data_IF_230891063045
#
_entry.id   IF_230891063045
#
_cell.length_a   1.000
_cell.length_b   1.000
_cell.length_c   1.000
_cell.angle_alpha   90.00
_cell.angle_beta   90.00
_cell.angle_gamma   90.00
#
_symmetry.space_group_name_H-M   'P 1'
#
loop_
_entity.id
_entity.type
_entity.pdbx_description
1 polymer ?
#
# COMPACT_ATOMS: atom_id res chain seq x y z
N UNK A 1 -17.81 29.67 -54.32
CA UNK A 1 -17.69 29.66 -52.96
C UNK A 1 -18.24 28.13 -52.32
N UNK A 2 -17.29 27.52 -51.43
CA UNK A 2 -17.49 26.39 -50.42
C UNK A 2 -18.36 26.22 -49.46
N UNK A 3 -19.03 25.83 -48.84
CA UNK A 3 -18.98 24.19 -47.88
C UNK A 3 -19.76 23.97 -48.35
N UNK A 4 -19.39 22.55 -47.77
CA UNK A 4 -20.82 21.26 -47.27
C UNK A 4 -20.71 21.32 -45.84
N UNK A 5 -21.79 20.65 -45.49
CA UNK A 5 -21.98 19.64 -44.88
C UNK A 5 -22.91 18.68 -44.76
N UNK A 6 -22.42 17.72 -44.91
CA UNK A 6 -23.05 16.27 -44.98
C UNK A 6 -23.83 15.88 -43.40
N UNK A 7 -24.77 15.53 -43.46
CA UNK A 7 -25.64 14.48 -42.44
C UNK A 7 -25.56 13.13 -42.78
N UNK A 8 -25.00 12.57 -41.86
CA UNK A 8 -25.57 11.10 -42.13
C UNK A 8 -24.83 10.55 -40.93
N UNK A 9 -26.02 10.30 -40.25
CA UNK A 9 -26.70 9.25 -39.65
C UNK A 9 -26.13 8.28 -38.14
N UNK A 10 -26.70 8.00 -37.17
CA UNK A 10 -26.06 7.42 -35.70
C UNK A 10 -25.58 6.09 -36.50
N UNK A 11 -24.53 5.45 -35.76
CA UNK A 11 -23.63 4.08 -35.84
C UNK A 11 -23.65 3.72 -34.16
N UNK A 12 -24.61 2.73 -33.88
CA UNK A 12 -23.47 1.84 -32.95
C UNK A 12 -22.85 1.31 -32.44
N UNK A 13 -22.02 1.86 -31.53
CA UNK A 13 -20.64 1.19 -31.33
C UNK A 13 -20.80 1.16 -29.61
N UNK A 14 -20.96 -0.01 -29.65
CA UNK A 14 -20.75 -0.51 -27.62
C UNK A 14 -19.46 -0.24 -27.44
N UNK A 15 -19.62 0.63 -26.47
CA UNK A 15 -18.05 0.75 -26.05
C UNK A 15 -17.51 -0.37 -24.99
N UNK A 16 -17.00 -1.57 -25.18
CA UNK A 16 -16.43 -2.79 -24.63
C UNK A 16 -15.17 -1.68 -24.40
N UNK A 17 -14.89 -2.14 -22.82
CA UNK A 17 -13.95 -1.78 -22.07
C UNK A 17 -12.58 -2.60 -22.75
N UNK A 18 -11.38 -1.46 -22.87
CA UNK A 18 -10.26 -1.90 -23.19
C UNK A 18 -9.73 -2.20 -22.46
N UNK A 19 -9.41 -4.19 -22.48
CA UNK A 19 -8.05 -4.14 -21.30
C UNK A 19 -7.03 -3.99 -21.14
N UNK A 20 -6.53 -2.84 -20.07
CA UNK A 20 -5.44 -2.44 -19.71
C UNK A 20 -4.77 -3.74 -19.45
N UNK A 21 -3.63 -4.16 -20.22
CA UNK A 21 -3.12 -5.69 -19.23
C UNK A 21 -2.54 -5.18 -18.69
N UNK A 22 -2.03 -5.84 -17.84
CA UNK A 22 -1.19 -6.17 -16.20
C UNK A 22 -0.11 -5.64 -16.64
N UNK A 23 0.47 -4.55 -15.96
CA UNK A 23 1.87 -4.13 -16.06
C UNK A 23 3.02 -5.33 -16.05
N UNK A 24 4.15 -5.42 -17.26
CA UNK A 24 4.57 -6.89 -17.19
C UNK A 24 5.74 -7.21 -15.92
N UNK A 25 5.36 -6.37 -14.81
CA UNK A 25 6.25 -6.48 -13.23
C UNK A 25 5.18 -6.68 -12.15
N UNK A 26 3.74 -6.84 -12.46
CA UNK A 26 2.83 -7.26 -11.86
C UNK A 26 2.55 -8.38 -11.11
N UNK A 27 2.80 -9.54 -12.02
CA UNK A 27 2.80 -11.18 -11.53
C UNK A 27 4.50 -11.55 -11.27
N UNK A 28 4.45 -12.10 -10.37
CA UNK A 28 6.20 -12.51 -9.80
C UNK A 28 6.62 -13.06 -10.20
N UNK A 29 5.48 -14.17 -11.29
CA UNK A 29 6.05 -15.45 -12.17
C UNK A 29 6.95 -14.20 -13.40
N UNK A 30 6.31 -13.47 -13.87
CA UNK A 30 7.45 -12.55 -14.96
C UNK A 30 8.48 -11.89 -13.98
N UNK A 31 8.12 -11.53 -12.69
CA UNK A 31 9.58 -10.68 -12.05
C UNK A 31 10.70 -12.08 -11.83
N UNK A 32 10.40 -13.63 -11.45
CA UNK A 32 10.96 -14.06 -11.23
C UNK A 32 11.92 -14.44 -12.49
N UNK A 33 11.69 -14.51 -13.28
CA UNK A 33 12.36 -14.39 -14.72
C UNK A 33 13.69 -13.43 -15.39
N UNK A 34 13.20 -12.30 -14.34
CA UNK A 34 14.31 -11.41 -14.23
C UNK A 34 16.10 -12.05 -13.89
N UNK A 35 16.80 -11.12 -13.93
CA UNK A 35 18.27 -11.73 -13.21
C UNK A 35 18.35 -11.64 -11.61
N UNK A 36 19.11 -12.39 -10.80
CA UNK A 36 18.81 -12.39 -9.62
C UNK A 36 19.27 -11.07 -8.95
N UNK A 37 20.14 -10.46 -9.48
CA UNK A 37 20.05 -8.73 -9.16
C UNK A 37 19.16 -8.13 -9.52
N UNK A 38 18.56 -8.05 -10.14
CA UNK A 38 16.97 -7.43 -10.44
C UNK A 38 16.05 -7.67 -9.62
N UNK A 39 16.20 -8.85 -9.94
CA UNK A 39 14.48 -9.80 -8.39
C UNK A 39 15.01 -9.46 -7.30
N UNK A 40 16.28 -9.29 -6.89
CA UNK A 40 16.77 -9.03 -5.33
C UNK A 40 16.15 -7.66 -4.94
N UNK A 41 16.70 -6.86 -6.13
CA UNK A 41 16.40 -5.24 -6.06
C UNK A 41 14.83 -5.00 -5.66
N UNK A 42 14.00 -5.83 -7.14
CA UNK A 42 12.50 -5.29 -6.88
C UNK A 42 11.66 -5.98 -5.41
N UNK A 43 12.30 -7.29 -4.62
CA UNK A 43 12.03 -7.82 -3.77
C UNK A 43 12.60 -7.05 -2.60
N UNK A 44 13.55 -6.77 -2.42
CA UNK A 44 14.21 -6.38 -1.33
C UNK A 44 14.86 -4.93 -1.18
N UNK A 45 14.44 -3.81 -1.42
CA UNK A 45 14.64 -2.87 -1.91
C UNK A 45 15.53 -2.11 -0.89
N UNK A 46 15.57 -2.20 0.38
CA UNK A 46 16.60 -1.96 1.35
C UNK A 46 18.05 -2.54 0.92
N UNK A 47 17.88 -3.72 -0.14
CA UNK A 47 19.18 -4.75 -0.58
C UNK A 47 20.33 -3.18 -1.32
N UNK A 48 19.31 -2.24 -1.73
CA UNK A 48 20.41 -1.32 -3.31
C UNK A 48 20.74 -0.18 -2.25
N UNK A 49 20.41 -0.39 -0.66
CA UNK A 49 20.88 0.84 -0.16
C UNK A 49 21.92 0.15 1.12
N UNK A 50 22.18 -1.16 1.01
CA UNK A 50 23.41 -1.73 1.63
C UNK A 50 24.55 -1.30 1.26
N UNK A 51 25.18 -0.73 -0.03
CA UNK A 51 26.73 -0.45 -0.29
C UNK A 51 26.70 0.69 0.15
N UNK A 52 25.54 1.71 0.88
CA UNK A 52 26.16 2.74 1.14
C UNK A 52 25.48 3.24 2.93
N UNK A 53 25.61 1.58 3.23
CA UNK A 53 25.42 1.92 5.08
C UNK A 53 27.31 1.36 5.48
N UNK A 54 27.52 2.09 6.39
CA UNK A 54 28.90 2.21 6.82
C UNK A 54 29.35 0.19 7.07
N UNK A 55 30.35 0.41 6.60
CA UNK A 55 31.05 -1.54 6.71
C UNK A 55 30.47 -1.90 8.66
N UNK A 56 30.53 -0.78 9.19
CA UNK A 56 30.76 -0.94 10.87
C UNK A 56 29.25 -1.32 11.57
N UNK A 57 28.24 -1.42 11.01
CA UNK A 57 27.02 -1.38 11.18
C UNK A 57 27.17 -3.27 11.78
N UNK A 58 26.83 -3.18 13.29
CA UNK A 58 26.35 -3.70 13.50
C UNK A 58 24.99 -4.87 13.21
N UNK A 59 25.05 -5.89 12.43
CA UNK A 59 23.56 -6.38 11.64
C UNK A 59 22.89 -7.15 12.40
N UNK A 60 23.76 -8.17 13.50
CA UNK A 60 22.91 -9.08 14.26
C UNK A 60 21.87 -9.03 15.39
N UNK A 61 21.59 -8.01 15.18
CA UNK A 61 19.97 -7.47 15.64
C UNK A 61 19.01 -7.02 15.00
N UNK A 62 18.98 -6.77 13.91
CA UNK A 62 18.17 -6.40 12.65
C UNK A 62 17.64 -7.27 12.16
N UNK A 63 16.76 -8.15 12.64
CA UNK A 63 15.68 -9.02 11.94
C UNK A 63 14.85 -8.50 10.98
N UNK A 64 15.48 -8.35 9.37
CA UNK A 64 14.40 -7.97 8.27
C UNK A 64 13.40 -9.31 8.60
N UNK A 65 11.95 -8.63 8.44
CA UNK A 65 10.96 -9.21 7.26
C UNK A 65 11.72 -9.79 6.05
N UNK A 66 11.97 -10.91 5.86
CA UNK A 66 12.70 -11.55 4.49
C UNK A 66 11.71 -13.27 4.63
N UNK A 67 10.89 -12.98 4.21
CA UNK A 67 9.59 -13.98 3.62
C UNK A 67 10.87 -14.74 2.61
N UNK A 68 10.52 -16.19 2.15
CA UNK A 68 10.51 -16.76 1.34
C UNK A 68 9.94 -16.77 0.42
N UNK A 69 11.17 -17.16 -0.90
CA UNK A 69 10.31 -16.57 -2.14
C UNK A 69 9.17 -17.35 -2.96
N UNK A 70 9.17 -18.75 -2.05
CA UNK A 70 7.96 -19.85 -2.05
C UNK A 70 6.48 -18.84 -1.37
N UNK A 71 6.89 -18.23 0.10
CA UNK A 71 5.74 -17.34 1.22
C UNK A 71 5.40 -16.18 0.02
N UNK A 72 6.12 -15.39 -0.85
CA UNK A 72 5.90 -14.46 -1.95
C UNK A 72 5.15 -15.11 -2.47
N UNK A 73 4.99 -16.12 -3.52
CA UNK A 73 4.40 -16.96 -4.50
C UNK A 73 2.88 -17.11 -4.30
N UNK A 74 2.83 -17.72 -2.82
CA UNK A 74 1.55 -18.01 -2.24
C UNK A 74 0.92 -16.96 -1.68
N UNK A 75 1.63 -15.83 -1.28
CA UNK A 75 1.27 -14.44 -0.97
C UNK A 75 0.31 -13.95 -2.35
N UNK A 76 1.34 -14.16 -2.98
CA UNK A 76 0.87 -13.53 -4.56
C UNK A 76 -1.11 -14.11 -5.13
N UNK A 77 -1.30 -15.42 -5.26
CA UNK A 77 -2.37 -16.16 -4.93
C UNK A 77 -3.89 -15.83 -4.62
N UNK A 78 -3.19 -15.15 -3.05
CA UNK A 78 -4.67 -14.04 -2.39
C UNK A 78 -5.09 -12.85 -3.14
N UNK A 79 -4.10 -12.29 -4.07
CA UNK A 79 -4.49 -11.16 -5.08
C UNK A 79 -4.52 -11.17 -6.41
N UNK A 80 -4.61 -12.54 -6.83
CA UNK A 80 -5.19 -13.20 -7.81
C UNK A 80 -6.36 -13.48 -8.09
N UNK A 81 -7.51 -12.82 -8.87
CA UNK A 81 -8.58 -13.29 -8.55
C UNK A 81 -9.32 -14.91 -9.21
N UNK A 82 -9.95 -15.05 -8.92
CA UNK A 82 -10.60 -17.06 -8.80
C UNK A 82 -12.20 -17.41 -9.44
N UNK A 83 -12.29 -17.96 -9.97
CA UNK A 83 -13.93 -18.33 -9.53
C UNK A 83 -14.11 -18.46 -7.96
N UNK A 84 -13.51 -18.80 -7.26
CA UNK A 84 -14.05 -18.98 -5.95
C UNK A 84 -13.32 -17.88 -4.66
N UNK A 85 -12.79 -17.39 -5.06
CA UNK A 85 -11.93 -15.74 -4.61
C UNK A 85 -11.80 -14.64 -5.80
N UNK A 86 -12.99 -13.66 -5.28
CA UNK A 86 -13.06 -12.36 -5.38
C UNK A 86 -12.66 -11.57 -5.17
N UNK A 87 -11.60 -10.62 -5.61
CA UNK A 87 -11.35 -9.15 -4.85
C UNK A 87 -12.28 -8.30 -5.55
N UNK A 88 -12.96 -7.44 -4.93
CA UNK A 88 -13.88 -6.57 -4.98
C UNK A 88 -13.95 -4.83 -4.04
N UNK A 89 -14.87 -3.93 -4.79
CA UNK A 89 -14.79 -2.62 -4.51
C UNK A 89 -16.27 -2.88 -3.68
N UNK A 90 -16.24 -2.87 -2.02
CA UNK A 90 -17.36 -3.56 -1.61
C UNK A 90 -18.47 -2.18 -1.24
N UNK A 91 -18.11 -1.44 -0.64
CA UNK A 91 -18.46 -0.25 -0.41
C UNK A 91 -17.26 1.57 -0.11
N UNK A 92 -18.12 1.96 0.02
CA UNK A 92 -17.25 3.60 0.84
C UNK A 92 -18.25 4.27 2.01
N UNK A 93 -17.32 4.33 2.83
CA UNK A 93 -18.19 4.66 4.10
C UNK A 93 -17.75 6.73 4.29
N UNK A 94 -18.69 7.15 4.04
CA UNK A 94 -17.94 9.00 5.00
C UNK A 94 -17.83 8.88 6.52
N UNK A 95 -18.73 8.72 7.20
CA UNK A 95 -18.33 8.26 8.92
C UNK A 95 -18.43 6.77 9.34
N UNK A 96 -18.09 6.27 10.29
CA UNK A 96 -17.61 5.11 10.76
C UNK A 96 -19.60 3.99 11.03
N UNK A 97 -20.24 5.01 11.39
CA UNK A 97 -21.59 4.71 11.35
C UNK A 97 -22.16 3.87 9.92
N UNK A 98 -21.91 4.21 8.98
CA UNK A 98 -22.21 3.56 7.40
C UNK A 98 -20.83 2.81 7.10
N UNK A 99 -19.83 2.47 7.94
CA UNK A 99 -18.69 1.57 7.42
C UNK A 99 -19.43 0.16 7.80
N UNK A 100 -18.92 -1.05 7.09
CA UNK A 100 -19.78 -2.14 7.03
C UNK A 100 -19.28 -2.58 8.02
N UNK A 101 -19.69 -3.97 9.06
CA UNK A 101 -19.60 -4.49 9.99
C UNK A 101 -19.05 -5.97 9.37
N UNK A 102 -18.02 -6.04 9.63
CA UNK A 102 -17.03 -7.34 9.16
C UNK A 102 -16.24 -7.96 10.12
N UNK A 103 -16.22 -9.37 10.03
CA UNK A 103 -15.34 -10.07 10.95
C UNK A 103 -14.21 -10.71 10.43
N UNK A 104 -13.98 -10.38 9.28
CA UNK A 104 -12.55 -10.80 8.68
C UNK A 104 -11.31 -9.74 9.14
N UNK A 105 -10.14 -10.33 8.99
CA UNK A 105 -9.15 -9.34 9.57
C UNK A 105 -9.37 -8.14 8.73
N UNK A 106 -8.82 -6.86 8.98
CA UNK A 106 -9.13 -5.63 8.08
C UNK A 106 -7.75 -5.11 8.23
N UNK A 107 -6.78 -4.34 7.20
CA UNK A 107 -5.96 -3.63 7.03
C UNK A 107 -6.03 -2.13 6.70
N UNK A 108 -5.75 -1.27 7.14
CA UNK A 108 -6.24 0.27 6.70
C UNK A 108 -5.13 0.68 6.17
N UNK A 109 -5.07 1.95 5.12
CA UNK A 109 -4.14 2.54 4.43
C UNK A 109 -3.90 4.29 5.09
N UNK A 110 -3.68 5.04 5.98
CA UNK A 110 -3.30 6.64 6.13
C UNK A 110 -2.10 6.89 5.34
N UNK A 111 -2.32 8.01 5.34
CA UNK A 111 -1.36 8.93 4.89
C UNK A 111 -1.75 10.49 3.86
N UNK A 112 -0.82 11.52 3.99
CA UNK A 112 -0.96 12.42 3.42
C UNK A 112 -1.59 12.75 1.89
N UNK A 113 -2.85 13.26 2.02
CA UNK A 113 -2.93 13.75 0.53
C UNK A 113 -1.88 14.05 -0.57
N UNK A 114 -2.05 13.01 -1.80
CA UNK A 114 -0.87 13.16 -2.71
C UNK A 114 -0.24 11.91 -2.03
N UNK A 115 0.11 11.31 -0.93
CA UNK A 115 1.64 10.60 -0.99
C UNK A 115 1.41 9.34 -1.57
N UNK A 116 1.03 9.36 -2.33
CA UNK A 116 0.94 7.64 -3.41
C UNK A 116 -0.43 6.55 -2.84
N UNK A 117 -0.80 6.81 -1.77
CA UNK A 117 -2.04 5.98 -1.30
C UNK A 117 -2.33 5.29 -2.51
N UNK A 118 -3.37 6.05 -3.10
CA UNK A 118 -4.59 5.28 -3.68
C UNK A 118 -3.72 4.44 -5.34
N UNK A 119 -2.45 4.99 -5.93
CA UNK A 119 -1.65 4.74 -6.75
C UNK A 119 -0.72 3.37 -6.26
N UNK A 120 -0.66 3.02 -4.46
CA UNK A 120 -0.34 1.86 -3.81
C UNK A 120 -1.15 0.79 -4.20
N UNK A 121 -2.23 0.99 -3.78
CA UNK A 121 -3.68 0.61 -3.64
C UNK A 121 -3.78 -0.19 -4.79
N UNK A 122 -3.99 0.65 -6.08
CA UNK A 122 -3.83 0.02 -7.12
C UNK A 122 -2.33 -1.22 -7.51
N UNK A 123 -1.67 -0.74 -7.24
CA UNK A 123 -0.19 -1.66 -7.55
C UNK A 123 -0.35 -3.00 -6.92
N UNK A 124 -0.77 -2.86 -5.30
CA UNK A 124 -1.24 -3.82 -4.68
C UNK A 124 -2.45 -4.97 -5.66
N UNK A 125 -3.57 -4.12 -6.32
CA UNK A 125 -4.35 -5.00 -6.60
C UNK A 125 -3.90 -4.99 -8.05
N UNK A 126 -2.93 -5.08 -8.73
CA UNK A 126 -2.86 -5.01 -10.44
C UNK A 126 -2.85 -6.27 -11.18
N UNK A 127 -2.99 -7.47 -10.36
CA UNK A 127 -3.70 -8.78 -10.56
C UNK A 127 -5.01 -8.70 -10.52
N UNK A 128 -5.73 -8.07 -10.49
CA UNK A 128 -7.18 -7.78 -10.53
C UNK A 128 -7.40 -6.50 -11.21
N UNK A 129 -7.63 -6.53 -11.74
CA UNK A 129 -8.24 -5.00 -12.80
C UNK A 129 -8.91 -4.77 -13.02
N UNK A 130 -9.80 -5.51 -12.86
CA UNK A 130 -11.49 -5.27 -12.41
C UNK A 130 -12.09 -4.46 -11.15
N UNK A 131 -11.01 -4.32 -10.28
CA UNK A 131 -11.31 -3.48 -9.30
C UNK A 131 -11.24 -2.38 -9.14
N UNK A 132 -12.36 -1.46 -9.70
CA UNK A 132 -12.44 0.16 -9.98
C UNK A 132 -11.26 1.16 -8.37
N UNK A 133 -10.15 1.67 -8.52
CA UNK A 133 -8.97 2.06 -7.87
C UNK A 133 -9.20 3.24 -8.63
N UNK A 134 -9.59 4.62 -7.92
CA UNK A 134 -9.75 5.92 -8.53
C UNK A 134 -8.60 6.25 -7.76
N UNK A 135 -7.53 6.56 -8.81
CA UNK A 135 -6.03 7.77 -8.20
C UNK A 135 -6.43 8.97 -9.12
N UNK A 136 -6.52 9.76 -8.19
CA UNK A 136 -6.15 11.57 -8.82
C UNK A 136 -5.09 12.40 -8.40
N UNK A 137 -4.34 12.99 -9.51
CA UNK A 137 -3.46 14.06 -8.67
C UNK A 137 -4.07 15.17 -7.84
N UNK A 138 -4.89 15.18 -7.77
CA UNK A 138 -5.58 16.80 -7.25
C UNK A 138 -5.87 16.06 -5.54
N UNK A 139 -5.28 17.02 -4.89
CA UNK A 139 -5.40 16.76 -3.64
C UNK A 139 -7.16 16.76 -2.67
N UNK A 140 -6.85 15.60 -2.11
CA UNK A 140 -8.45 15.86 -1.76
C UNK A 140 -9.55 15.09 -2.25
N UNK A 141 -8.99 14.12 -3.02
CA UNK A 141 -9.58 13.56 -3.73
C UNK A 141 -10.70 12.17 -3.38
N UNK A 142 -9.96 11.68 -2.21
CA UNK A 142 -10.19 10.37 -1.48
C UNK A 142 -10.98 11.16 -0.14
N UNK A 143 -12.22 11.03 -0.09
CA UNK A 143 -13.11 11.89 0.73
C UNK A 143 -14.08 10.70 2.09
N UNK A 144 -13.69 9.70 1.42
CA UNK A 144 -14.50 8.70 2.43
C UNK A 144 -13.59 7.17 2.25
N UNK A 145 -13.59 6.34 3.28
CA UNK A 145 -12.98 4.83 3.55
C UNK A 145 -13.76 4.06 2.58
N UNK A 146 -12.96 3.59 1.56
CA UNK A 146 -13.00 2.74 0.59
C UNK A 146 -13.13 1.53 1.29
N UNK A 147 -13.19 0.37 0.85
CA UNK A 147 -13.38 -1.11 1.48
C UNK A 147 -12.99 -2.07 0.12
N UNK A 148 -12.60 -2.32 -0.04
CA UNK A 148 -11.95 -3.58 -0.53
C UNK A 148 -11.79 -5.04 0.32
N UNK A 149 -12.76 -6.02 -0.28
CA UNK A 149 -12.60 -7.55 0.11
C UNK A 149 -11.65 -7.73 -1.28
N UNK A 150 -10.78 -9.06 0.03
CA UNK A 150 -10.21 -9.97 -0.84
C UNK A 150 -10.50 -11.30 -0.60
N UNK A 151 -11.62 -11.58 -1.00
CA UNK A 151 -11.78 -13.19 -1.30
C UNK A 151 -12.70 -13.19 0.12
N UNK A 152 -12.23 -14.34 0.92
CA UNK A 152 -12.66 -14.62 1.98
C UNK A 152 -11.84 -14.12 3.40
N UNK A 153 -10.83 -13.96 3.18
CA UNK A 153 -9.44 -13.84 3.88
C UNK A 153 -9.36 -12.15 4.34
N UNK A 154 -9.38 -11.41 3.94
CA UNK A 154 -9.42 -10.22 4.58
C UNK A 154 -9.75 -8.89 3.64
N UNK A 155 -9.85 -8.03 4.61
CA UNK A 155 -10.51 -6.11 3.73
C UNK A 155 -8.89 -5.47 4.01
N UNK A 156 -8.84 -4.83 2.59
CA UNK A 156 -8.30 -3.75 2.40
C UNK A 156 -8.77 -2.10 2.82
N UNK A 157 -8.38 -0.87 3.32
CA UNK A 157 -9.52 0.03 3.54
C UNK A 157 -8.52 1.15 3.38
N UNK A 158 -9.07 1.83 2.22
CA UNK A 158 -8.24 3.33 1.64
C UNK A 158 -9.03 4.71 2.34
N UNK A 159 -8.39 5.08 3.46
CA UNK A 159 -9.00 5.81 4.05
C UNK A 159 -8.48 7.35 3.23
N UNK A 160 -9.34 8.28 3.79
CA UNK A 160 -9.17 9.79 3.10
C UNK A 160 -7.72 10.19 3.68
N UNK A 161 -7.12 11.15 2.84
CA UNK A 161 -5.67 11.88 2.81
C UNK A 161 -6.51 12.58 4.04
N UNK A 162 -4.85 13.03 4.89
CA UNK A 162 -4.70 14.11 5.83
C UNK A 162 -4.14 15.22 5.24
N UNK A 163 -3.70 16.41 5.91
CA UNK A 163 -3.00 17.67 5.51
C UNK A 163 -3.67 18.66 4.44
N UNK A 164 -2.59 18.74 3.04
CA UNK A 164 -3.40 19.77 2.58
C UNK A 164 -4.85 19.31 1.40
N UNK A 165 -5.99 20.09 1.78
CA UNK A 165 -7.19 19.71 1.81
C UNK A 165 -7.95 18.13 1.83
N UNK A 166 -7.81 17.91 3.61
CA UNK A 166 -7.99 16.92 4.09
C UNK A 166 -9.73 17.27 4.26
N UNK A 167 -10.77 16.03 4.39
CA UNK A 167 -11.88 16.64 5.10
C UNK A 167 -11.83 16.87 6.34
N UNK A 168 -12.90 17.84 6.79
CA UNK A 168 -13.08 18.96 8.39
C UNK A 168 -13.13 17.96 9.04
N UNK A 169 -13.55 16.78 8.97
CA UNK A 169 -13.94 15.79 10.24
C UNK A 169 -12.82 14.77 9.61
N UNK A 170 -12.00 14.66 9.27
CA UNK A 170 -10.62 13.63 8.83
C UNK A 170 -10.05 13.14 10.57
N UNK A 171 -10.16 13.44 11.61
CA UNK A 171 -8.92 13.35 12.50
C UNK A 171 -10.41 12.63 13.26
N UNK A 172 -11.74 13.28 13.75
CA UNK A 172 -12.40 12.40 14.09
C UNK A 172 -12.93 11.17 13.20
N UNK A 173 -13.18 11.17 12.43
CA UNK A 173 -13.03 9.76 11.33
C UNK A 173 -12.10 8.85 11.86
N UNK A 174 -11.18 9.19 11.82
CA UNK A 174 -9.63 8.18 11.75
C UNK A 174 -9.56 7.60 13.21
N UNK A 175 -9.71 8.91 14.39
CA UNK A 175 -9.71 8.44 16.26
C UNK A 175 -10.66 7.12 15.99
N UNK A 176 -12.05 7.82 15.71
CA UNK A 176 -13.05 6.77 15.59
C UNK A 176 -12.61 5.44 14.98
N UNK A 177 -12.16 5.49 13.69
CA UNK A 177 -11.90 4.10 13.16
C UNK A 177 -10.48 3.44 14.28
N UNK A 178 -9.87 4.12 14.40
CA UNK A 178 -8.88 3.36 15.00
C UNK A 178 -9.17 3.18 16.24
N UNK A 179 -9.79 3.96 17.16
CA UNK A 179 -10.34 3.32 18.57
C UNK A 179 -11.58 2.17 18.03
N UNK A 180 -12.50 2.32 17.37
CA UNK A 180 -13.78 1.29 17.06
C UNK A 180 -13.82 0.40 16.66
N UNK A 181 -12.44 0.02 15.68
CA UNK A 181 -12.70 -0.92 14.85
C UNK A 181 -12.05 -2.26 15.47
N UNK A 182 -12.70 -3.34 15.78
CA UNK A 182 -11.94 -4.74 16.59
C UNK A 182 -11.46 -5.52 15.96
N UNK A 183 -11.31 -5.37 14.40
CA UNK A 183 -10.97 -6.59 13.36
C UNK A 183 -10.10 -5.97 13.11
N UNK A 184 -9.81 -4.44 13.11
CA UNK A 184 -8.32 -3.86 12.31
C UNK A 184 -6.70 -4.49 12.96
N UNK A 185 -6.14 -4.87 12.11
CA UNK A 185 -4.54 -5.87 12.91
C UNK A 185 -3.94 -5.26 11.84
N UNK A 186 -4.09 -4.29 11.63
CA UNK A 186 -2.36 -3.51 11.07
C UNK A 186 -3.05 -2.37 10.16
N UNK A 187 -2.79 -0.71 11.11
CA UNK A 187 -2.62 0.22 10.45
C UNK A 187 -1.12 0.48 9.14
N UNK A 188 -1.42 1.13 7.80
CA UNK A 188 -0.39 1.10 7.19
C UNK A 188 0.04 2.87 6.59
N UNK A 189 1.08 3.38 7.14
CA UNK A 189 1.16 5.03 7.68
C UNK A 189 2.09 4.87 6.31
N UNK A 190 1.65 5.57 5.71
CA UNK A 190 2.24 6.06 3.96
C UNK A 190 3.05 7.48 4.33
N UNK A 191 4.08 7.42 3.86
CA UNK A 191 5.40 8.30 4.05
C UNK A 191 5.74 8.74 2.04
N UNK A 192 6.10 9.88 2.30
CA UNK A 192 6.56 10.17 0.70
C UNK A 192 8.18 10.04 0.99
N UNK A 193 8.94 9.04 -0.02
CA UNK A 193 10.28 9.31 0.34
C UNK A 193 11.26 10.82 -0.04
N UNK A 194 10.70 10.99 -1.17
CA UNK A 194 11.18 12.26 -1.61
C UNK A 194 10.85 13.55 -0.34
N UNK A 195 10.09 13.16 0.46
CA UNK A 195 9.31 14.73 1.42
C UNK A 195 10.21 14.29 2.55
N UNK A 196 9.74 12.75 3.10
CA UNK A 196 9.93 12.76 4.40
C UNK A 196 8.74 12.63 5.37
N UNK A 197 9.10 12.68 6.92
CA UNK A 197 8.09 12.79 7.45
C UNK A 197 7.82 14.29 7.72
N UNK A 198 6.28 14.84 8.28
CA UNK A 198 6.11 15.97 8.08
C UNK A 198 4.64 16.06 9.67
N UNK A 199 4.52 17.59 10.11
CA UNK A 199 3.61 17.46 11.35
C UNK A 199 2.77 16.71 11.49
N UNK A 200 1.66 16.87 10.14
CA UNK A 200 1.06 16.06 9.74
C UNK A 200 0.94 14.23 9.81
N UNK A 201 1.90 13.68 9.71
CA UNK A 201 2.12 12.55 9.62
C UNK A 201 2.63 12.13 10.95
N UNK A 202 3.59 13.23 12.10
CA UNK A 202 3.40 13.29 13.60
C UNK A 202 2.11 12.51 14.02
N UNK A 203 1.15 13.16 13.80
CA UNK A 203 -0.03 13.23 14.47
C UNK A 203 -1.01 11.95 14.50
N UNK A 204 -1.00 11.56 13.12
CA UNK A 204 -1.21 10.33 12.61
C UNK A 204 -0.25 9.01 13.53
N UNK A 205 0.66 9.38 13.32
CA UNK A 205 1.71 8.64 13.97
C UNK A 205 1.09 8.40 15.62
N UNK A 206 1.09 9.67 16.48
CA UNK A 206 0.83 9.88 17.81
C UNK A 206 -0.62 9.27 17.67
N UNK A 207 -1.71 8.95 16.81
CA UNK A 207 -2.93 8.84 17.17
C UNK A 207 -2.74 7.05 17.15
N UNK A 208 -1.89 6.62 16.02
CA UNK A 208 -1.98 5.06 16.31
C UNK A 208 -1.11 4.64 18.05
N UNK A 209 -0.19 5.03 18.17
CA UNK A 209 0.29 5.13 19.56
C UNK A 209 -0.77 5.15 20.48
N UNK A 210 -1.20 6.52 20.94
CA UNK A 210 -2.47 6.82 21.51
C UNK A 210 -3.60 5.61 21.92
N UNK A 211 -4.13 4.65 20.46
CA UNK A 211 -5.06 4.08 20.53
C UNK A 211 -4.90 2.45 20.60
N UNK A 212 -3.07 2.28 20.49
CA UNK A 212 -2.07 1.29 20.84
C UNK A 212 -2.75 0.26 19.74
N UNK A 213 -2.62 1.39 18.04
CA UNK A 213 -2.93 0.03 16.85
C UNK A 213 -1.46 0.03 16.17
N UNK A 214 -1.45 -1.43 15.72
CA UNK A 214 -0.35 -1.88 15.60
C UNK A 214 -0.33 -1.05 14.12
N UNK A 215 1.19 -0.56 13.92
CA UNK A 215 1.20 0.14 12.54
C UNK A 215 2.66 -0.14 12.18
N UNK A 216 2.76 0.02 10.45
CA UNK A 216 3.83 0.00 9.66
C UNK A 216 4.09 1.08 8.65
N UNK A 217 5.04 1.78 8.64
CA UNK A 217 5.53 2.52 8.15
C UNK A 217 5.60 2.27 6.21
N UNK A 218 4.99 2.95 5.37
CA UNK A 218 5.46 2.45 4.23
C UNK A 218 5.76 3.82 3.40
N UNK A 219 7.20 3.73 2.82
CA UNK A 219 7.38 4.56 2.43
C UNK A 219 7.80 4.79 0.21
N UNK A 220 6.93 5.44 0.00
CA UNK A 220 6.07 5.22 -0.76
C UNK A 220 7.21 6.63 -1.97
N UNK A 221 7.09 5.91 -3.51
CA UNK A 221 7.79 6.91 -4.57
C UNK A 221 9.28 6.80 -4.19
N UNK A 222 10.01 6.17 -4.06
CA UNK A 222 11.57 5.66 -3.86
C UNK A 222 11.57 6.24 -5.50
N UNK A 223 10.96 5.64 -6.26
CA UNK A 223 11.64 5.81 -7.75
C UNK A 223 11.90 7.23 -7.96
N UNK A 224 11.42 8.44 -7.42
CA UNK A 224 11.43 9.92 -7.54
C UNK A 224 12.40 10.39 -6.98
N UNK A 225 13.03 9.53 -5.80
CA UNK A 225 13.59 10.16 -4.75
C UNK A 225 15.42 9.73 -5.30
N UNK A 226 15.95 11.16 -5.01
CA UNK A 226 17.94 10.71 -4.77
C UNK A 226 18.02 10.10 -3.92
N UNK A 227 19.00 9.10 -4.39
CA UNK A 227 19.49 7.93 -2.88
C UNK A 227 19.71 8.82 -1.64
N UNK A 228 20.60 9.66 -1.63
CA UNK A 228 21.01 10.49 -0.66
C UNK A 228 20.07 11.43 -0.03
N UNK A 229 18.82 11.59 -0.37
CA UNK A 229 17.89 12.24 0.25
C UNK A 229 16.82 11.02 1.09
N UNK A 230 16.68 10.12 0.35
CA UNK A 230 15.96 8.85 1.03
C UNK A 230 16.66 8.17 1.87
N UNK A 231 18.60 8.28 2.30
CA UNK A 231 18.72 7.83 3.54
C UNK A 231 18.40 8.74 4.57
N UNK A 232 18.65 9.61 4.24
CA UNK A 232 18.67 11.04 5.28
C UNK A 232 17.20 10.92 5.82
N UNK A 233 16.15 10.62 5.11
CA UNK A 233 14.67 10.40 5.80
C UNK A 233 14.80 8.86 6.14
N UNK A 234 15.18 8.07 5.92
CA UNK A 234 15.32 6.74 6.74
C UNK A 234 15.88 6.58 8.00
N UNK A 235 16.91 7.35 8.18
CA UNK A 235 17.79 7.80 9.11
C UNK A 235 16.63 8.35 10.70
N UNK A 236 15.79 9.44 9.97
CA UNK A 236 14.93 10.37 10.71
C UNK A 236 13.70 9.34 11.02
N UNK A 237 13.61 8.71 10.08
CA UNK A 237 12.43 7.70 10.66
C UNK A 237 12.72 6.46 11.65
N UNK A 238 14.24 6.10 11.19
CA UNK A 238 14.31 5.01 12.10
C UNK A 238 14.58 5.75 13.74
N UNK A 239 14.74 6.90 13.72
CA UNK A 239 15.24 7.22 15.15
C UNK A 239 13.81 7.17 15.86
N UNK A 240 12.84 7.77 15.01
CA UNK A 240 11.60 8.09 15.59
C UNK A 240 10.77 6.07 15.47
N UNK A 241 10.89 5.22 14.96
CA UNK A 241 10.45 3.64 15.33
C UNK A 241 11.55 3.65 16.16
N UNK A 242 12.12 3.52 16.90
CA UNK A 242 13.12 3.42 18.16
C UNK A 242 12.52 3.48 18.93
N UNK A 243 11.84 4.94 18.90
CA UNK A 243 11.06 5.37 19.69
C UNK A 243 9.07 5.49 20.18
N UNK A 244 9.02 4.56 19.44
CA UNK A 244 7.85 4.52 19.95
C UNK A 244 7.07 2.73 19.43
N UNK A 245 6.45 2.07 20.64
CA UNK A 245 6.04 0.88 21.17
C UNK A 245 5.00 0.24 19.97
N UNK A 246 4.06 1.00 18.79
CA UNK A 246 3.63 0.07 18.33
C UNK A 246 3.80 0.05 16.82
N UNK A 247 5.12 0.15 16.51
CA UNK A 247 5.53 0.16 15.19
C UNK A 247 6.23 -0.72 14.73
N UNK A 248 5.96 -1.72 13.77
CA UNK A 248 7.20 -2.30 12.89
C UNK A 248 8.39 -2.28 12.64
N UNK A 249 9.21 -2.87 12.83
CA UNK A 249 10.87 -1.74 13.29
C UNK A 249 10.98 -1.58 11.99
N UNK A 250 10.34 -2.78 11.11
CA UNK A 250 11.02 -2.38 9.44
C UNK A 250 10.17 -1.58 8.64
N UNK A 251 10.87 0.21 7.91
CA UNK A 251 9.67 0.46 6.84
C UNK A 251 9.77 0.21 6.11
N UNK A 252 8.78 -0.38 4.96
CA UNK A 252 8.50 -0.84 3.58
C UNK A 252 8.82 -0.13 2.45
N UNK A 253 9.21 -0.12 2.04
CA UNK A 253 10.21 0.64 0.84
C UNK A 253 9.31 0.36 -0.30
N UNK A 254 8.48 1.43 -1.32
CA UNK A 254 7.83 0.85 -2.65
C UNK A 254 7.71 1.90 -3.46
N UNK A 255 8.12 1.67 -4.85
CA UNK A 255 7.92 2.12 -5.91
C UNK A 255 6.57 1.12 -6.71
N UNK A 256 5.05 2.14 -6.69
CA UNK A 256 3.93 1.64 -7.33
C UNK A 256 4.12 1.80 -9.10
N UNK A 257 5.31 2.57 -9.12
CA UNK A 257 5.71 2.64 -10.87
C UNK A 257 6.19 1.63 -11.22
N UNK A 258 7.49 0.95 -10.79
CA UNK A 258 8.34 -0.21 -10.82
C UNK A 258 8.05 -1.55 -10.10
N UNK A 259 7.26 -1.42 -9.42
CA UNK A 259 6.47 -2.34 -8.32
C UNK A 259 7.85 -3.09 -7.41
N UNK A 260 8.78 -2.23 -7.18
CA UNK A 260 9.67 -2.54 -5.95
C UNK A 260 8.83 -2.20 -5.15
N UNK A 261 9.62 -3.20 -4.15
CA UNK A 261 9.12 -3.85 -2.86
C UNK A 261 7.38 -4.27 -2.50
N UNK A 262 6.75 -3.93 -3.90
CA UNK A 262 5.08 -4.49 -3.76
C UNK A 262 4.98 -6.09 -3.76
N UNK A 263 6.07 -6.80 -3.88
CA UNK A 263 5.25 -8.11 -3.13
C UNK A 263 5.63 -8.48 -1.95
N UNK A 264 6.79 -7.89 -1.65
CA UNK A 264 7.19 -7.94 -0.32
C UNK A 264 6.60 -7.39 0.39
N UNK A 265 5.47 -6.20 0.66
CA UNK A 265 4.26 -6.08 0.89
C UNK A 265 2.91 -6.60 0.84
N UNK A 266 2.67 -7.17 0.06
CA UNK A 266 1.80 -7.85 -0.66
C UNK A 266 2.10 -9.36 0.52
N UNK A 267 3.29 -10.19 0.29
CA UNK A 267 3.48 -10.95 1.37
C UNK A 267 3.04 -10.42 2.80
N UNK A 268 3.69 -9.22 3.24
CA UNK A 268 3.74 -9.03 4.53
C UNK A 268 2.06 -8.28 5.33
N UNK A 269 1.14 -8.24 4.31
CA UNK A 269 -0.49 -8.01 4.33
C UNK A 269 -0.97 -9.25 4.51
N UNK A 270 -0.66 -10.07 3.89
CA UNK A 270 -1.29 -11.69 3.83
C UNK A 270 -0.57 -12.44 5.40
N UNK A 271 0.38 -12.31 5.57
CA UNK A 271 0.78 -12.89 7.10
C UNK A 271 0.32 -12.36 7.95
N UNK A 272 0.20 -10.50 8.37
CA UNK A 272 -0.66 -9.96 9.40
C UNK A 272 -1.69 -10.38 9.99
N UNK A 273 -2.21 -10.73 8.56
CA UNK A 273 -3.56 -11.13 8.31
C UNK A 273 -4.39 -12.31 8.74
N UNK A 274 -3.17 -13.02 8.76
CA UNK A 274 -3.53 -14.79 9.49
C UNK A 274 -3.16 -15.42 8.07
N UNK A 275 -3.80 -15.18 6.99
CA UNK A 275 -4.22 -15.61 5.54
C UNK A 275 -2.81 -16.60 4.96
N UNK A 276 -1.87 -15.95 5.45
CA UNK A 276 -0.63 -17.11 5.11
C UNK A 276 0.18 -17.42 6.27
N UNK A 277 0.78 -18.34 6.83
CA UNK A 277 2.02 -19.15 7.29
C UNK A 277 3.00 -18.93 7.17
N UNK A 278 4.01 -18.25 7.48
CA UNK A 278 5.74 -18.04 6.87
C UNK A 278 6.51 -19.23 7.13
N UNK A 279 7.23 -20.31 6.87
CA UNK A 279 7.92 -21.12 6.65
C UNK A 279 8.94 -21.06 7.33
N UNK A 280 9.98 -19.75 7.81
CA UNK A 280 11.28 -19.85 8.28
C UNK A 280 10.93 -18.41 8.87
N UNK A 281 9.85 -17.63 8.79
CA UNK A 281 10.40 -16.28 9.95
C UNK A 281 10.50 -16.36 11.17
N UNK A 282 11.54 -16.26 11.95
CA UNK A 282 11.60 -16.45 13.51
C UNK A 282 10.51 -15.80 14.15
N UNK A 283 9.59 -16.50 15.16
CA UNK A 283 8.61 -15.54 16.06
C UNK A 283 9.38 -14.81 16.09
N UNK A 284 8.81 -13.36 15.94
CA UNK A 284 9.38 -12.22 16.95
C UNK A 284 7.87 -11.29 17.23
#
# INVERSE_FOLDING_TARGET
MFCRRLWLKPGTGFWTPSQQGAHNLASFHQASLLPQRKLRGLLFPFSELEPHLACSVDRAHFQLFQPSVEDIAKAEKLFSPSPSHKIDYHTSAVRMEHAPSQNQPEVCFIGRSNVGKSSLIRALFSLAPDVEIRVSKTPGHTKKMNFFKVGKAFTMVDMPGYGYRAPKDFVEMVEHYLGSRKNLVRTFLLVDGSVGLQEADMIALEMCEEFSRPYVIVVTKIDKCRQGVLLTNLLQLQDIITQTVGCFPQPFLVSSLHFSGIYLLRCFITHVTGSIQLGDTCQS
#
